data_IF_743265479667
#
_entry.id   IF_743265479667
#
_cell.length_a   1.000
_cell.length_b   1.000
_cell.length_c   1.000
_cell.angle_alpha   90.00
_cell.angle_beta   90.00
_cell.angle_gamma   90.00
#
_symmetry.space_group_name_H-M   'P 1'
#
loop_
_entity.id
_entity.type
_entity.pdbx_description
1 polymer ?
#
# COMPACT_ATOMS: atom_id res chain seq x y z
N UNK A 1 25.01 -0.76 -0.76
CA UNK A 1 23.99 -0.60 0.32
C UNK A 1 23.11 -0.87 0.45
N UNK A 2 22.61 -1.33 1.59
CA UNK A 2 20.82 -1.52 1.81
C UNK A 2 20.30 -0.74 2.35
N UNK A 3 19.14 -0.71 1.63
CA UNK A 3 18.26 0.52 1.71
C UNK A 3 17.41 -0.44 3.26
N UNK A 4 17.69 0.27 4.03
CA UNK A 4 16.14 -0.36 5.50
C UNK A 4 14.62 -0.40 4.60
N UNK A 5 14.03 -1.32 4.94
CA UNK A 5 12.57 -1.68 4.58
C UNK A 5 11.84 -0.52 4.65
N UNK A 6 10.86 0.25 4.58
CA UNK A 6 10.21 0.92 4.99
C UNK A 6 8.62 0.24 5.67
N UNK A 7 8.20 1.14 6.56
CA UNK A 7 7.21 0.61 7.46
C UNK A 7 6.22 1.37 7.20
N UNK A 8 4.94 0.67 6.58
CA UNK A 8 3.66 1.27 6.53
C UNK A 8 2.28 0.89 7.01
N UNK A 9 1.12 1.75 6.92
CA UNK A 9 0.29 1.02 7.98
C UNK A 9 -0.80 0.74 6.68
N UNK A 10 -0.99 -0.55 6.14
CA UNK A 10 -1.89 -1.04 5.09
C UNK A 10 -3.45 -1.41 5.58
N UNK A 11 -4.40 -1.09 4.89
CA UNK A 11 -5.53 -1.15 4.99
C UNK A 11 -6.47 -1.51 3.31
N UNK A 12 -6.98 -2.50 3.36
CA UNK A 12 -7.72 -2.75 1.91
C UNK A 12 -9.09 -1.81 2.10
N UNK A 13 -9.89 -1.28 1.69
CA UNK A 13 -10.97 -0.89 0.57
C UNK A 13 -12.24 -1.09 1.70
N UNK A 14 -12.71 -2.28 2.10
CA UNK A 14 -13.61 -2.76 2.50
C UNK A 14 -13.47 -3.16 4.05
N UNK A 15 -12.24 -2.97 4.38
CA UNK A 15 -11.49 -3.69 6.15
C UNK A 15 -11.20 -2.75 6.87
N UNK A 16 -11.80 -3.02 8.22
CA UNK A 16 -11.47 -2.03 8.92
C UNK A 16 -10.26 -2.45 9.59
N UNK A 17 -9.41 -3.06 9.32
CA UNK A 17 -8.52 -3.10 9.76
C UNK A 17 -7.19 -2.86 9.23
N UNK A 18 -6.17 -2.47 9.72
CA UNK A 18 -4.62 -1.86 9.49
C UNK A 18 -3.71 -2.74 9.80
N UNK A 19 -2.79 -3.31 8.55
CA UNK A 19 -1.37 -4.06 9.11
C UNK A 19 -0.81 -3.11 9.48
N UNK A 20 0.27 -3.29 10.15
CA UNK A 20 1.66 -2.61 9.64
C UNK A 20 2.75 -3.55 8.56
N UNK A 21 3.31 -3.17 7.83
CA UNK A 21 4.03 -3.92 6.31
C UNK A 21 4.99 -3.67 6.30
N UNK A 22 6.03 -4.15 6.46
CA UNK A 22 7.49 -3.60 5.75
C UNK A 22 8.01 -3.72 4.45
N UNK A 23 8.54 -3.29 3.41
CA UNK A 23 9.30 -3.86 2.50
C UNK A 23 10.01 -2.66 2.03
N UNK A 24 10.86 -2.77 1.23
CA UNK A 24 12.17 -2.02 0.52
C UNK A 24 11.64 -1.85 -1.14
N UNK A 25 10.02 -1.98 -1.58
CA UNK A 25 9.83 -1.76 -2.71
C UNK A 25 8.21 -1.66 -2.68
N UNK A 26 7.33 -0.79 -3.50
CA UNK A 26 6.27 -0.78 -4.01
C UNK A 26 5.72 -1.95 -3.99
N UNK A 27 5.99 -2.88 -4.74
CA UNK A 27 6.05 -4.16 -5.14
C UNK A 27 6.07 -5.71 -4.03
N UNK A 28 6.76 -4.93 -2.57
CA UNK A 28 7.06 -6.00 -2.18
C UNK A 28 5.92 -5.64 -0.98
N UNK A 29 5.31 -4.67 -0.51
CA UNK A 29 4.52 -3.76 -0.02
C UNK A 29 3.62 -4.53 -0.27
N UNK A 30 3.21 -4.49 -1.68
CA UNK A 30 2.02 -4.79 -2.19
C UNK A 30 1.56 -6.10 -1.76
N UNK A 31 2.85 -7.28 -2.78
CA UNK A 31 2.43 -8.51 -2.20
C UNK A 31 2.75 -8.91 -1.12
N UNK A 32 2.78 -8.43 -0.18
CA UNK A 32 2.78 -8.72 1.39
C UNK A 32 1.41 -8.57 1.97
N UNK A 33 1.10 -7.32 1.27
CA UNK A 33 -0.57 -6.91 1.64
C UNK A 33 -1.56 -7.54 1.21
N UNK A 34 -1.29 -8.31 -0.18
CA UNK A 34 -2.04 -9.40 -0.98
C UNK A 34 -2.12 -10.81 -0.25
N UNK A 35 -1.01 -10.93 0.29
CA UNK A 35 -1.35 -11.73 0.80
C UNK A 35 -1.83 -12.13 2.52
N UNK A 36 -1.63 -10.71 2.85
CA UNK A 36 -2.28 -10.45 4.42
C UNK A 36 -3.79 -10.65 4.67
N UNK A 37 -4.21 -9.84 3.11
CA UNK A 37 -5.48 -9.40 3.41
C UNK A 37 -6.14 -10.47 1.96
N UNK A 38 -5.77 -11.75 1.62
CA UNK A 38 -6.38 -13.14 0.89
C UNK A 38 -6.94 -12.53 -0.54
N UNK A 39 -6.30 -11.34 -0.67
CA UNK A 39 -6.62 -10.82 -2.54
C UNK A 39 -5.04 -10.99 -3.38
N UNK A 40 -5.74 -11.19 -4.71
CA UNK A 40 -4.88 -11.13 -5.69
C UNK A 40 -4.03 -10.35 -5.79
N UNK A 41 -2.81 -10.96 -6.20
CA UNK A 41 -1.54 -9.68 -6.50
C UNK A 41 -1.70 -8.84 -8.19
N UNK A 42 -2.55 -9.35 -8.78
CA UNK A 42 -3.01 -9.07 -10.01
C UNK A 42 -3.63 -8.12 -10.37
N UNK A 43 -3.23 -6.64 -10.46
CA UNK A 43 -4.11 -6.03 -11.02
C UNK A 43 -4.87 -4.97 -9.76
N UNK A 44 -4.43 -5.48 -8.41
CA UNK A 44 -4.30 -4.83 -7.47
C UNK A 44 -3.09 -3.62 -7.24
N UNK A 45 -3.50 -2.25 -6.21
CA UNK A 45 -2.14 -1.36 -6.30
C UNK A 45 -2.65 -0.78 -5.01
N UNK A 46 -1.37 0.17 -4.50
CA UNK A 46 -1.37 0.49 -3.61
C UNK A 46 -1.63 2.18 -3.80
N UNK A 47 -2.89 3.43 -2.67
CA UNK A 47 -2.69 4.22 -2.87
C UNK A 47 -2.55 5.36 -1.89
N UNK A 48 -1.90 6.20 -1.84
CA UNK A 48 -1.96 6.97 -0.14
C UNK A 48 -3.40 7.06 0.08
N UNK A 49 -3.89 6.68 1.68
CA UNK A 49 -5.24 6.72 2.54
C UNK A 49 -5.29 8.59 2.10
N UNK A 50 -4.59 9.54 2.30
CA UNK A 50 -4.96 10.81 2.23
C UNK A 50 -5.18 11.35 1.30
N UNK A 51 -4.59 11.34 -0.11
CA UNK A 51 -5.38 12.00 -1.25
C UNK A 51 -5.59 11.44 -2.18
N UNK A 52 -5.04 9.84 -2.28
CA UNK A 52 -5.60 8.80 -3.33
C UNK A 52 -4.38 8.98 -4.15
N UNK A 53 -3.14 9.23 -3.85
CA UNK A 53 -2.12 9.48 -4.70
C UNK A 53 -1.46 7.87 -5.18
N UNK A 54 -1.60 7.48 -6.46
CA UNK A 54 -1.44 5.94 -6.88
C UNK A 54 0.77 5.72 -6.96
N UNK A 55 0.95 5.08 -5.57
CA UNK A 55 1.79 4.64 -5.74
C UNK A 55 2.65 3.87 -7.19
N UNK A 56 3.79 4.35 -7.13
CA UNK A 56 4.75 3.89 -8.01
C UNK A 56 6.24 3.56 -7.60
N UNK A 57 6.69 2.62 -8.42
CA UNK A 57 7.83 2.30 -7.67
C UNK A 57 9.15 3.57 -7.18
N UNK A 58 8.59 4.46 -8.13
CA UNK A 58 9.73 5.90 -8.14
C UNK A 58 9.43 6.62 -7.20
N UNK A 59 7.63 6.54 -7.14
CA UNK A 59 7.51 7.56 -5.90
C UNK A 59 7.31 7.07 -4.45
N UNK A 60 7.44 5.43 -4.10
CA UNK A 60 7.69 4.98 -2.68
C UNK A 60 8.70 5.59 -2.28
N UNK A 61 10.09 5.79 -2.38
CA UNK A 61 11.16 6.36 -1.77
C UNK A 61 10.56 7.27 -0.78
N UNK A 62 9.46 8.34 -1.95
CA UNK A 62 9.32 9.20 -1.16
C UNK A 62 8.03 9.42 -0.44
N UNK A 63 7.67 8.19 -0.21
CA UNK A 63 6.45 7.94 1.20
C UNK A 63 7.26 8.04 2.85
N UNK A 64 6.50 8.33 3.45
CA UNK A 64 6.91 8.55 4.61
C UNK A 64 6.44 7.35 5.85
N UNK A 65 7.70 7.13 6.65
CA UNK A 65 7.16 6.06 7.32
C UNK A 65 5.94 6.20 8.08
N UNK A 66 5.35 4.88 8.16
CA UNK A 66 4.34 4.96 8.75
C UNK A 66 3.04 5.28 8.42
N UNK A 67 3.19 5.92 6.83
CA UNK A 67 2.35 6.23 6.26
C UNK A 67 1.17 5.26 5.88
N UNK A 68 0.08 5.76 5.98
CA UNK A 68 -1.16 4.88 5.72
C UNK A 68 -1.35 4.84 4.66
N UNK A 69 -1.95 3.47 3.77
CA UNK A 69 -1.72 2.94 2.15
C UNK A 69 -3.03 2.34 2.36
N UNK A 70 -3.65 2.65 1.17
CA UNK A 70 -4.72 2.12 0.75
C UNK A 70 -4.78 0.60 -0.25
N UNK A 71 -4.73 -0.68 0.04
CA UNK A 71 -4.40 -1.49 -1.17
C UNK A 71 -6.61 -1.81 -1.76
N UNK A 72 -6.15 -1.40 -3.54
CA UNK A 72 -6.80 -1.49 -3.91
C UNK A 72 -6.73 -2.62 -4.36
N UNK A 73 -8.25 -3.20 -5.32
CA UNK A 73 -7.83 -4.37 -6.28
C UNK A 73 -9.13 -4.00 -7.42
N UNK A 74 -8.79 -4.69 -8.69
CA UNK A 74 -9.13 -4.37 -10.06
C UNK A 74 -10.34 -3.79 -10.14
N UNK A 75 -10.44 -2.40 -10.47
CA UNK A 75 -11.88 -2.18 -10.56
C UNK A 75 -12.75 -1.26 -9.25
N UNK A 76 -11.36 -1.21 -7.61
CA UNK A 76 -11.41 -0.10 -7.19
C UNK A 76 -11.10 1.17 -7.59
N UNK A 77 -11.48 2.29 -6.53
CA UNK A 77 -10.53 2.87 -6.89
C UNK A 77 -10.86 4.01 -4.76
N UNK A 78 -10.07 4.66 -4.62
CA UNK A 78 -9.14 5.22 -3.82
C UNK A 78 -9.33 7.30 -4.10
N UNK A 79 -9.99 8.28 -3.49
CA UNK A 79 -9.72 9.33 -4.23
C UNK A 79 -8.84 10.32 -2.93
N UNK A 80 -8.59 9.80 -1.14
CA UNK A 80 -8.38 10.47 -0.55
C UNK A 80 -9.07 10.07 0.45
N UNK A 81 -9.13 10.94 1.69
CA UNK A 81 -9.91 11.00 2.74
C UNK A 81 -10.78 12.19 2.79
N UNK A 82 -12.31 11.84 3.14
CA UNK A 82 -13.06 13.14 3.30
C UNK A 82 -13.00 13.69 4.43
#
# INVERSE_FOLDING_TARGET
MLQKPKSVKLRALRSPRKFGVAGRSCQEVLRKGCLRFQLPERGSRLCLYEDGTELTEDYFPSVADNAELVLLTSGQAWQGCE
#
